data_IF_795873996113
#
_entry.id   IF_795873996113
#
_cell.length_a   1.000
_cell.length_b   1.000
_cell.length_c   1.000
_cell.angle_alpha   90.00
_cell.angle_beta   90.00
_cell.angle_gamma   90.00
#
_symmetry.space_group_name_H-M   'P 1'
#
loop_
_entity.id
_entity.type
_entity.pdbx_description
1 polymer ?
#
# COMPACT_ATOMS: atom_id res chain seq x y z
N UNK A 1 27.93 -31.00 32.62
CA UNK A 1 26.66 -31.43 32.02
C UNK A 1 25.96 -30.70 31.26
N UNK A 2 26.01 -30.99 29.62
CA UNK A 2 25.87 -30.04 28.42
C UNK A 2 24.25 -30.91 28.34
N UNK A 3 23.54 -30.14 28.07
CA UNK A 3 21.97 -30.79 27.55
C UNK A 3 21.49 -31.15 26.84
N UNK A 4 20.77 -31.70 26.35
CA UNK A 4 20.88 -31.68 24.70
C UNK A 4 19.76 -30.83 23.87
N UNK A 5 19.86 -30.25 23.27
CA UNK A 5 19.28 -28.83 22.47
C UNK A 5 18.01 -29.06 22.45
N UNK A 6 17.70 -30.48 21.82
CA UNK A 6 16.49 -30.87 21.26
C UNK A 6 15.53 -30.73 22.58
N UNK A 7 15.77 -31.79 23.66
CA UNK A 7 15.36 -31.36 24.76
C UNK A 7 14.86 -30.50 25.78
N UNK A 8 15.20 -28.72 25.17
CA UNK A 8 16.03 -27.66 25.56
C UNK A 8 14.15 -27.11 26.06
N UNK A 9 12.99 -27.29 25.24
CA UNK A 9 11.64 -27.14 25.47
C UNK A 9 11.23 -27.75 26.62
N UNK A 10 11.43 -28.85 26.53
CA UNK A 10 10.83 -29.81 27.78
C UNK A 10 11.43 -29.27 29.54
N UNK A 11 12.49 -28.93 29.23
CA UNK A 11 13.63 -28.49 30.82
C UNK A 11 13.12 -27.21 31.16
N UNK A 12 12.65 -26.12 29.76
CA UNK A 12 12.45 -24.79 30.23
C UNK A 12 10.86 -24.35 30.90
N UNK A 13 10.21 -25.77 31.06
CA UNK A 13 9.07 -26.01 32.00
C UNK A 13 9.23 -26.15 33.37
N UNK A 14 10.22 -26.98 33.51
CA UNK A 14 10.79 -26.73 34.83
C UNK A 14 11.14 -25.89 35.48
N UNK A 15 11.43 -24.61 34.89
CA UNK A 15 11.73 -23.23 35.94
C UNK A 15 10.56 -22.88 36.32
N UNK A 16 10.64 -22.39 37.48
CA UNK A 16 10.02 -21.90 38.54
C UNK A 16 8.87 -20.41 37.69
N UNK A 17 9.76 -20.10 37.23
CA UNK A 17 9.15 -18.69 36.44
C UNK A 17 10.20 -18.67 35.24
N UNK A 18 9.71 -17.67 34.29
CA UNK A 18 10.03 -17.44 32.92
C UNK A 18 10.78 -16.56 32.99
N UNK A 19 12.37 -16.64 32.72
CA UNK A 19 12.62 -15.21 31.78
C UNK A 19 12.39 -14.15 31.18
N UNK A 20 12.74 -13.04 31.51
CA UNK A 20 11.98 -12.21 31.10
C UNK A 20 11.10 -11.26 32.19
N UNK A 21 10.45 -9.86 31.07
CA UNK A 21 9.32 -9.27 31.78
C UNK A 21 8.28 -9.86 30.85
N UNK A 22 6.92 -9.84 31.46
CA UNK A 22 5.51 -9.77 30.76
C UNK A 22 5.41 -8.28 30.02
N UNK A 23 4.75 -8.13 28.99
CA UNK A 23 4.54 -6.43 28.06
C UNK A 23 3.44 -5.80 29.53
N UNK A 24 2.79 -6.50 29.74
CA UNK A 24 1.65 -5.52 30.98
C UNK A 24 2.33 -5.34 32.17
N UNK A 25 3.59 -6.11 32.65
CA UNK A 25 4.11 -5.60 34.11
C UNK A 25 5.38 -4.64 33.31
N UNK A 26 5.58 -4.72 32.15
CA UNK A 26 6.37 -3.62 31.75
C UNK A 26 5.88 -1.95 31.47
N UNK A 27 4.94 -2.25 30.60
CA UNK A 27 4.07 -0.66 30.03
C UNK A 27 3.15 -0.25 31.15
N UNK A 28 3.31 -0.82 32.48
CA UNK A 28 2.97 -0.52 33.62
C UNK A 28 3.70 1.14 34.17
N UNK A 29 2.46 2.03 34.13
CA UNK A 29 2.82 3.47 33.99
C UNK A 29 3.48 3.84 35.56
N UNK A 30 2.64 2.68 36.37
CA UNK A 30 3.20 2.64 37.95
C UNK A 30 4.68 2.86 38.12
N UNK A 31 5.18 1.90 37.27
CA UNK A 31 6.29 1.55 38.18
C UNK A 31 7.81 1.79 37.07
N UNK A 32 7.44 2.55 35.99
CA UNK A 32 8.27 2.41 34.62
C UNK A 32 8.24 3.54 34.04
N UNK A 33 7.04 4.31 34.62
CA UNK A 33 6.54 5.37 33.58
C UNK A 33 6.95 5.48 32.08
N UNK A 34 6.66 6.40 31.67
CA UNK A 34 6.69 6.64 30.02
C UNK A 34 8.00 5.80 29.53
N UNK A 35 7.72 4.84 28.52
CA UNK A 35 8.80 3.77 27.50
C UNK A 35 9.09 4.60 26.58
N UNK A 36 10.01 4.59 25.75
CA UNK A 36 10.74 4.58 24.52
C UNK A 36 11.03 3.83 23.75
N UNK A 37 11.66 3.68 22.40
CA UNK A 37 11.98 2.50 21.73
C UNK A 37 13.36 2.13 22.30
N UNK A 38 14.22 2.98 22.44
CA UNK A 38 15.66 3.07 23.30
C UNK A 38 15.60 2.32 24.62
N UNK A 39 14.36 1.82 25.47
CA UNK A 39 14.25 1.60 26.64
C UNK A 39 14.16 -0.17 27.38
N UNK A 40 14.15 -0.88 25.71
CA UNK A 40 13.63 -2.12 25.75
C UNK A 40 14.24 -2.58 24.68
N UNK A 41 14.46 -4.44 24.75
CA UNK A 41 14.95 -5.31 24.18
C UNK A 41 13.81 -6.24 23.84
N UNK A 42 13.89 -6.79 23.09
CA UNK A 42 13.20 -8.42 22.80
C UNK A 42 13.90 -9.23 22.99
N UNK A 43 13.63 -10.26 24.20
CA UNK A 43 14.64 -11.67 23.96
C UNK A 43 14.22 -12.50 23.09
N UNK A 44 15.24 -13.13 22.72
CA UNK A 44 15.17 -13.90 21.14
C UNK A 44 14.56 -15.49 21.73
N UNK A 45 13.13 -15.57 20.71
CA UNK A 45 12.99 -17.11 20.63
C UNK A 45 13.52 -18.50 20.07
N UNK A 46 13.49 -19.42 19.78
CA UNK A 46 13.71 -20.17 19.31
C UNK A 46 13.20 -20.35 17.79
N UNK A 47 13.81 -20.09 16.52
CA UNK A 47 13.39 -20.25 15.29
C UNK A 47 13.34 -21.58 14.61
N UNK A 48 12.36 -22.06 13.71
CA UNK A 48 12.57 -23.62 13.44
C UNK A 48 11.82 -23.39 11.55
N UNK A 49 12.00 -21.66 11.57
CA UNK A 49 11.77 -21.87 10.03
C UNK A 49 12.47 -20.65 9.25
N UNK A 50 12.91 -20.28 7.47
CA UNK A 50 13.34 -19.53 7.48
C UNK A 50 12.85 -17.84 7.28
N UNK A 51 13.45 -16.98 7.25
CA UNK A 51 12.77 -15.63 7.22
C UNK A 51 11.78 -15.32 6.07
N UNK A 52 12.33 -15.62 4.86
CA UNK A 52 11.50 -15.64 3.68
C UNK A 52 9.82 -15.91 3.78
N UNK A 53 9.79 -17.04 5.27
CA UNK A 53 8.14 -17.39 4.88
C UNK A 53 6.83 -16.19 6.15
N UNK A 54 7.82 -15.43 6.55
CA UNK A 54 7.48 -14.69 7.94
C UNK A 54 6.50 -13.72 6.67
N UNK A 55 5.40 -13.55 7.39
CA UNK A 55 4.11 -12.51 6.71
C UNK A 55 4.41 -11.74 7.43
N UNK A 56 4.45 -10.46 6.76
CA UNK A 56 4.12 -8.82 6.60
C UNK A 56 2.58 -8.10 7.03
N UNK A 57 1.77 -9.50 6.41
CA UNK A 57 0.32 -9.33 5.98
C UNK A 57 -0.26 -7.91 7.45
N UNK A 58 -0.38 -6.59 7.23
CA UNK A 58 -0.49 -5.98 8.49
C UNK A 58 -2.08 -4.90 7.94
N UNK A 59 -2.83 -4.56 8.86
CA UNK A 59 -4.19 -4.43 8.81
C UNK A 59 -4.28 -2.56 9.14
N UNK A 60 -4.24 -2.22 8.34
CA UNK A 60 -4.61 -0.36 8.18
C UNK A 60 -5.81 -0.44 8.99
N UNK A 61 -6.65 -0.83 8.23
CA UNK A 61 -8.32 -0.33 8.71
C UNK A 61 -8.44 -1.58 8.98
N UNK A 62 -10.17 -1.81 9.09
CA UNK A 62 -10.97 -2.43 9.54
C UNK A 62 -11.08 -3.26 8.20
N UNK A 63 -11.32 -2.68 7.50
CA UNK A 63 -11.60 -3.29 5.87
C UNK A 63 -10.18 -3.43 4.89
N UNK A 64 -9.38 -2.53 5.45
CA UNK A 64 -8.04 -2.41 4.27
C UNK A 64 -6.73 -2.99 5.08
N UNK A 65 -5.72 -4.56 4.13
CA UNK A 65 -4.60 -5.17 4.31
C UNK A 65 -3.72 -5.09 3.81
N UNK A 66 -2.65 -4.69 4.26
CA UNK A 66 -1.45 -4.15 3.21
C UNK A 66 -0.09 -5.01 3.45
N UNK A 67 0.34 -5.80 2.49
CA UNK A 67 1.29 -6.80 2.37
C UNK A 67 2.30 -6.24 2.97
N UNK A 68 2.79 -5.36 3.16
CA UNK A 68 3.77 -4.32 4.01
C UNK A 68 3.16 -3.62 4.97
N UNK A 69 3.77 -3.38 5.56
CA UNK A 69 3.39 -2.49 7.46
C UNK A 69 4.06 -0.93 6.73
N UNK A 70 4.34 -0.68 5.87
CA UNK A 70 4.62 0.81 5.44
C UNK A 70 4.04 2.04 4.75
N UNK A 71 3.90 2.98 5.19
CA UNK A 71 3.03 3.91 5.02
C UNK A 71 3.92 4.81 5.09
N UNK A 72 3.62 5.85 3.67
CA UNK A 72 4.18 7.31 3.89
C UNK A 72 3.29 8.44 4.50
N UNK A 73 4.26 9.41 5.26
CA UNK A 73 3.30 10.76 6.09
C UNK A 73 3.23 11.66 5.30
N UNK A 74 1.45 12.19 5.14
CA UNK A 74 1.55 12.94 5.11
C UNK A 74 1.61 14.32 4.75
N UNK A 75 3.42 14.29 4.25
CA UNK A 75 3.65 15.90 4.38
C UNK A 75 3.53 16.29 2.97
N UNK A 76 3.81 17.33 2.36
CA UNK A 76 4.11 17.75 1.42
C UNK A 76 5.89 17.59 0.69
N UNK A 77 6.54 17.73 1.66
CA UNK A 77 7.69 17.12 1.38
C UNK A 77 8.12 15.66 1.05
N UNK A 78 6.94 14.84 1.48
CA UNK A 78 7.36 13.16 1.50
C UNK A 78 6.17 13.32 0.52
N UNK A 79 5.34 13.21 0.29
CA UNK A 79 4.25 12.21 -0.43
C UNK A 79 3.31 13.22 -0.90
N UNK A 80 3.87 13.18 -2.53
CA UNK A 80 2.64 13.42 -3.97
C UNK A 80 2.45 12.50 -4.40
N UNK A 81 2.04 12.66 -5.63
CA UNK A 81 1.50 11.43 -6.57
C UNK A 81 2.67 10.11 -6.85
N UNK A 82 3.79 10.58 -7.32
CA UNK A 82 4.65 9.60 -7.58
C UNK A 82 5.18 8.77 -5.90
N UNK A 83 5.35 9.38 -4.85
CA UNK A 83 5.53 8.53 -3.93
C UNK A 83 4.35 7.70 -3.65
N UNK A 84 2.95 7.94 -3.45
CA UNK A 84 2.11 7.50 -3.43
C UNK A 84 1.69 6.52 -4.23
N UNK A 85 1.91 5.97 -5.34
CA UNK A 85 2.55 4.95 -6.24
C UNK A 85 3.47 3.82 -6.39
N UNK A 86 4.61 4.73 -6.10
CA UNK A 86 5.59 3.85 -5.90
C UNK A 86 5.15 3.02 -4.27
N UNK A 87 5.02 3.67 -3.22
CA UNK A 87 4.58 2.88 -2.17
C UNK A 87 3.27 2.06 -2.03
N UNK A 88 2.45 1.84 -3.40
CA UNK A 88 1.53 1.73 -3.49
C UNK A 88 2.16 -0.49 -4.00
N UNK A 89 2.75 0.44 -5.35
CA UNK A 89 3.62 -0.94 -5.88
C UNK A 89 4.52 -1.79 -4.82
N UNK A 90 5.08 -1.23 -4.14
CA UNK A 90 5.82 -2.07 -3.12
C UNK A 90 4.41 -3.05 -1.65
N UNK A 91 3.53 -2.72 -2.16
CA UNK A 91 2.44 -3.51 -1.01
C UNK A 91 2.26 -2.70 -0.09
N UNK A 92 2.74 -1.29 0.07
CA UNK A 92 2.37 -0.49 1.15
C UNK A 92 1.12 0.67 0.74
N UNK A 93 1.49 1.80 1.24
CA UNK A 93 0.19 2.72 0.81
C UNK A 93 0.37 4.08 0.94
N UNK A 94 0.41 5.24 -0.08
CA UNK A 94 1.00 6.57 0.90
C UNK A 94 -0.10 7.61 0.74
N UNK A 95 -0.38 8.14 1.77
CA UNK A 95 -1.11 9.36 2.08
C UNK A 95 -1.12 10.48 1.41
N UNK A 96 -1.11 11.02 0.70
CA UNK A 96 -1.15 12.30 -0.15
C UNK A 96 -1.30 13.65 1.11
N UNK A 97 -0.67 15.07 1.36
CA UNK A 97 -0.89 15.65 2.05
C UNK A 97 -2.02 16.75 1.95
N UNK A 98 -2.55 17.48 2.90
CA UNK A 98 -3.61 18.35 2.41
C UNK A 98 -2.95 19.60 2.12
N UNK A 99 -1.65 20.35 2.10
CA UNK A 99 -1.17 21.51 2.35
C UNK A 99 -1.28 21.75 0.71
N UNK A 100 -2.72 21.63 -0.14
CA UNK A 100 -2.92 21.80 -1.52
C UNK A 100 -4.17 22.31 -1.69
N UNK A 101 -4.85 22.56 -2.91
CA UNK A 101 -6.25 23.12 -3.07
C UNK A 101 -6.85 21.60 -3.33
N UNK A 102 -8.06 21.71 -2.94
CA UNK A 102 -8.79 20.30 -3.39
C UNK A 102 -9.02 20.01 -4.47
N UNK A 103 -8.77 20.91 -5.55
CA UNK A 103 -8.81 20.39 -6.99
C UNK A 103 -7.26 19.80 -6.95
N UNK A 104 -5.93 20.22 -6.83
CA UNK A 104 -4.81 19.63 -6.73
C UNK A 104 -5.24 18.57 -6.47
N UNK A 105 -5.33 18.40 -4.79
CA UNK A 105 -5.48 16.95 -4.40
C UNK A 105 -5.84 15.90 -5.11
N UNK A 106 -7.29 16.21 -5.20
CA UNK A 106 -8.48 15.70 -6.40
C UNK A 106 -7.54 14.62 -7.27
N UNK A 107 -6.64 16.16 -7.96
CA UNK A 107 -5.92 15.61 -9.09
C UNK A 107 -4.84 14.82 -8.98
N UNK A 108 -3.81 14.66 -7.73
CA UNK A 108 -3.22 13.85 -7.78
C UNK A 108 -3.64 12.35 -7.59
N UNK A 109 -4.76 12.11 -6.28
CA UNK A 109 -5.81 10.82 -6.34
C UNK A 109 -5.53 10.35 -7.41
N UNK A 110 -6.37 11.17 -8.34
CA UNK A 110 -6.85 10.66 -9.91
C UNK A 110 -5.69 10.03 -10.80
N UNK A 111 -4.31 10.66 -10.30
CA UNK A 111 -3.12 10.14 -10.86
C UNK A 111 -2.92 9.10 -10.78
N UNK A 112 -3.05 8.74 -9.65
CA UNK A 112 -2.09 7.30 -8.65
C UNK A 112 -3.60 6.62 -8.83
N UNK A 113 -4.67 6.96 -8.77
CA UNK A 113 -6.27 5.44 -9.23
C UNK A 113 -5.36 4.92 -10.61
N UNK A 114 -5.34 5.78 -11.37
CA UNK A 114 -4.80 5.77 -13.16
C UNK A 114 -4.26 5.02 -13.17
N UNK A 115 -3.03 4.84 -12.32
CA UNK A 115 -1.44 4.33 -12.98
C UNK A 115 -1.78 3.01 -13.18
N UNK A 116 -2.49 2.25 -12.50
CA UNK A 116 -2.53 0.88 -12.38
C UNK A 116 -4.22 0.31 -12.70
N UNK A 117 -5.19 0.30 -13.75
CA UNK A 117 -6.04 0.22 -14.31
C UNK A 117 -6.33 -1.53 -14.75
N UNK A 118 -6.31 -2.35 -13.96
CA UNK A 118 -7.14 -3.38 -14.50
C UNK A 118 -8.41 -3.64 -16.09
N UNK A 119 -9.54 -2.91 -15.43
CA UNK A 119 -10.44 -2.79 -16.03
C UNK A 119 -10.71 -0.75 -16.54
N UNK A 120 -10.54 0.26 -17.51
CA UNK A 120 -10.47 0.73 -17.94
C UNK A 120 -12.30 1.47 -18.16
N UNK A 121 -12.70 2.12 -17.11
CA UNK A 121 -14.13 2.15 -17.36
C UNK A 121 -14.29 3.60 -18.71
N UNK A 122 -13.32 4.46 -18.39
CA UNK A 122 -13.38 5.57 -19.34
C UNK A 122 -12.02 5.75 -19.76
N UNK A 123 -11.79 5.09 -21.08
CA UNK A 123 -11.03 5.61 -22.01
C UNK A 123 -10.67 7.22 -22.76
N UNK A 124 -9.98 7.21 -23.07
CA UNK A 124 -9.44 8.87 -23.55
C UNK A 124 -9.62 8.35 -25.27
N UNK A 125 -10.97 8.45 -25.93
CA UNK A 125 -11.18 8.07 -27.59
C UNK A 125 -11.11 9.20 -28.13
N UNK A 126 -9.98 8.63 -29.48
CA UNK A 126 -10.04 9.71 -30.97
C UNK A 126 -10.98 9.66 -31.72
N UNK A 127 -11.48 10.73 -32.24
CA UNK A 127 -12.02 10.86 -33.50
C UNK A 127 -11.41 10.79 -34.58
N UNK A 128 -11.88 10.03 -35.77
CA UNK A 128 -11.20 9.55 -36.90
C UNK A 128 -10.42 10.58 -37.91
N UNK A 129 -10.64 12.34 -37.47
CA UNK A 129 -10.73 13.11 -37.71
C UNK A 129 -9.55 13.92 -37.16
N UNK A 130 -8.85 13.02 -36.15
CA UNK A 130 -7.61 13.65 -35.24
C UNK A 130 -6.47 13.58 -36.26
N UNK A 131 -5.36 14.79 -36.40
CA UNK A 131 -4.41 14.57 -36.78
C UNK A 131 -3.16 13.09 -35.63
N UNK A 132 -2.15 12.89 -36.63
CA UNK A 132 -1.25 12.32 -35.78
C UNK A 132 -0.51 13.58 -35.14
N UNK A 133 -0.09 14.31 -35.43
CA UNK A 133 0.42 15.53 -34.91
C UNK A 133 -0.27 15.75 -33.20
N UNK A 134 -1.77 15.81 -33.33
CA UNK A 134 -2.25 16.06 -32.05
C UNK A 134 -2.27 14.44 -31.30
N UNK A 135 -2.19 13.76 -31.59
CA UNK A 135 -1.86 12.36 -31.44
C UNK A 135 -0.80 12.06 -30.29
N UNK A 136 0.70 12.66 -31.03
CA UNK A 136 1.88 13.11 -30.16
C UNK A 136 2.14 13.91 -29.43
N UNK A 137 0.70 15.01 -29.44
CA UNK A 137 1.15 15.90 -28.42
C UNK A 137 0.30 15.44 -27.21
N UNK A 138 -0.84 14.81 -27.39
CA UNK A 138 -1.37 13.97 -26.52
C UNK A 138 -0.62 12.87 -25.63
N UNK A 139 -0.31 12.07 -26.60
CA UNK A 139 0.73 11.34 -25.29
C UNK A 139 1.73 11.66 -24.57
N UNK A 140 2.27 13.20 -25.39
CA UNK A 140 3.36 13.29 -24.23
C UNK A 140 2.60 14.17 -22.89
N UNK A 141 1.42 14.29 -23.01
CA UNK A 141 0.59 15.27 -21.56
C UNK A 141 0.11 13.89 -20.95
N UNK A 142 -0.26 12.97 -21.37
CA UNK A 142 -1.01 11.83 -20.61
C UNK A 142 0.01 10.73 -20.50
N UNK A 143 1.14 10.68 -20.62
CA UNK A 143 1.64 9.48 -20.99
C UNK A 143 1.33 7.85 -21.72
N UNK A 144 0.21 7.89 -22.28
CA UNK A 144 -0.26 6.64 -23.28
C UNK A 144 0.37 6.97 -24.58
N UNK A 145 0.15 5.58 -25.12
CA UNK A 145 0.37 5.54 -26.56
C UNK A 145 -0.47 4.86 -27.28
N UNK A 146 -1.47 4.12 -26.99
CA UNK A 146 -2.68 3.56 -27.44
C UNK A 146 -4.02 4.29 -27.33
N UNK A 147 -4.20 4.97 -28.41
CA UNK A 147 -6.07 5.42 -27.90
C UNK A 147 -6.95 4.70 -29.06
N UNK A 148 -8.19 4.00 -28.30
CA UNK A 148 -9.41 3.73 -29.27
C UNK A 148 -9.45 4.91 -29.50
N UNK A 149 -10.11 4.37 -31.31
CA UNK A 149 -10.89 5.55 -32.32
C UNK A 149 -12.09 5.15 -32.61
N UNK A 150 -12.66 5.78 -31.87
CA UNK A 150 -14.20 5.77 -32.07
C UNK A 150 -14.72 7.07 -33.48
N UNK A 151 -15.16 5.95 -34.67
CA UNK A 151 -16.29 6.64 -35.16
C UNK A 151 -17.46 6.84 -34.75
N UNK A 152 -18.67 7.49 -35.59
CA UNK A 152 -19.78 8.07 -35.35
C UNK A 152 -19.86 6.26 -35.84
N UNK A 153 -20.55 5.64 -35.21
CA UNK A 153 -20.40 4.09 -35.42
C UNK A 153 -19.65 3.00 -35.29
N UNK A 154 -20.04 1.58 -34.38
CA UNK A 154 -19.40 0.60 -33.81
C UNK A 154 -18.62 0.69 -32.77
N UNK A 155 -19.07 0.37 -31.80
CA UNK A 155 -17.96 -0.44 -30.32
C UNK A 155 -17.12 -1.49 -31.00
N UNK A 156 -15.77 -0.88 -31.51
CA UNK A 156 -14.94 -2.12 -31.65
C UNK A 156 -14.11 -2.24 -29.97
N UNK A 157 -14.97 -2.69 -29.12
CA UNK A 157 -14.04 -3.26 -28.06
C UNK A 157 -12.77 -4.62 -28.57
N UNK A 158 -11.71 -4.37 -28.73
CA UNK A 158 -11.06 -5.21 -28.79
C UNK A 158 -9.10 -4.83 -28.15
N UNK A 159 -9.15 -5.64 -27.37
CA UNK A 159 -7.59 -6.11 -26.95
C UNK A 159 -6.77 -5.37 -26.70
N UNK A 160 -6.01 -4.93 -25.18
CA UNK A 160 -4.66 -5.62 -25.19
C UNK A 160 -4.57 -6.35 -23.98
N UNK A 161 -4.18 -7.91 -24.87
CA UNK A 161 -3.86 -8.59 -23.62
C UNK A 161 -3.11 -8.73 -24.15
N UNK A 162 -1.88 -8.25 -23.22
CA UNK A 162 -0.21 -8.74 -22.99
C UNK A 162 0.24 -8.14 -21.49
N UNK A 163 -0.26 -8.74 -20.32
CA UNK A 163 1.00 -8.83 -19.41
C UNK A 163 0.35 -9.58 -18.44
N UNK A 164 -0.37 -10.95 -18.28
CA UNK A 164 -0.99 -11.67 -17.39
C UNK A 164 -0.03 -12.47 -16.78
N UNK A 165 1.12 -11.93 -15.73
CA UNK A 165 1.57 -13.08 -14.66
C UNK A 165 1.91 -12.44 -13.07
N UNK A 166 1.07 -12.64 -12.31
CA UNK A 166 0.59 -12.28 -11.19
C UNK A 166 0.83 -10.67 -10.78
N UNK A 167 -0.47 -10.60 -10.16
CA UNK A 167 -0.82 -10.01 -8.78
C UNK A 167 -2.63 -10.09 -8.33
N UNK A 168 -2.66 -10.35 -7.53
CA UNK A 168 -4.22 -10.40 -7.19
C UNK A 168 -4.23 -9.16 -5.76
N UNK A 169 -4.99 -8.10 -6.20
CA UNK A 169 -5.22 -6.96 -5.32
C UNK A 169 -6.31 -5.65 -5.61
N UNK A 170 -7.52 -6.38 -4.67
CA UNK A 170 -8.41 -5.48 -4.46
C UNK A 170 -8.84 -4.40 -5.08
N UNK A 171 -9.42 -3.62 -6.58
CA UNK A 171 -9.87 -2.87 -6.47
C UNK A 171 -10.69 -2.41 -5.70
N UNK A 172 -10.28 -1.26 -4.44
CA UNK A 172 -11.20 -0.48 -3.80
C UNK A 172 -11.15 0.78 -4.43
N UNK A 173 -12.36 1.25 -4.99
CA UNK A 173 -12.85 2.73 -5.39
C UNK A 173 -13.27 3.20 -4.06
N UNK A 174 -12.22 4.60 -3.24
CA UNK A 174 -13.12 5.44 -2.47
C UNK A 174 -13.10 6.58 -2.98
N UNK A 175 -13.93 6.75 -4.17
CA UNK A 175 -14.43 8.47 -4.03
C UNK A 175 -14.95 8.51 -2.90
N UNK A 176 -14.37 9.23 -1.60
CA UNK A 176 -15.19 9.92 -0.81
C UNK A 176 -16.47 10.71 -0.76
N UNK A 177 -17.38 9.89 -1.25
CA UNK A 177 -18.93 10.18 -1.16
C UNK A 177 -18.94 11.33 0.09
N UNK A 178 -19.32 12.27 -0.11
CA UNK A 178 -20.13 13.29 0.59
C UNK A 178 -18.93 13.53 2.29
N UNK A 179 -17.95 14.57 2.01
CA UNK A 179 -18.04 15.43 3.02
C UNK A 179 -17.99 16.84 2.58
N UNK A 180 -18.98 17.13 2.06
CA UNK A 180 -19.63 19.14 1.86
C UNK A 180 -20.91 18.70 2.11
N UNK A 181 -21.55 18.94 3.60
CA UNK A 181 -22.59 18.98 4.37
C UNK A 181 -22.29 20.44 4.73
N UNK A 182 -22.32 21.42 4.90
CA UNK A 182 -22.62 22.65 5.63
C UNK A 182 -22.23 22.94 7.02
N UNK A 183 -21.06 23.85 7.49
CA UNK A 183 -21.54 24.68 8.44
C UNK A 183 -20.55 25.80 7.69
#
# INVERSE_FOLDING_TARGET
MVLDCSSATSHLKTYPKKDGLDIRSLIDSSNFGGLTYNDFLILPGLINFPSSEVSLDSKLTKKITLKSPFLSSPMDTVTEENMAIHMALLGGIGIIHHNCSAEEQAAMVKKVKKYENGFISDPVVVSPSVTVGEIKKMKERIGFSSFPVTGMCILLLLCFFFFFSMIPFLLITFVLPNYIKRC
#
